data_IF_503263732175
#
_entry.id   IF_503263732175
#
_cell.length_a   1.000
_cell.length_b   1.000
_cell.length_c   1.000
_cell.angle_alpha   90.00
_cell.angle_beta   90.00
_cell.angle_gamma   90.00
#
_symmetry.space_group_name_H-M   'P 1'
#
loop_
_entity.id
_entity.type
_entity.pdbx_description
1 polymer ?
#
# COMPACT_ATOMS: atom_id res chain seq x y z
N UNK A 1 11.00 20.24 -1.80
CA UNK A 1 10.36 18.89 -1.56
C UNK A 1 9.80 19.41 -0.19
N UNK A 2 8.55 18.66 -0.28
CA UNK A 2 7.64 18.14 1.16
C UNK A 2 8.52 17.27 2.05
N UNK A 3 8.78 17.68 3.54
CA UNK A 3 8.84 16.68 3.99
C UNK A 3 7.68 16.75 5.33
N UNK A 4 7.06 15.07 6.00
CA UNK A 4 6.04 15.47 6.77
C UNK A 4 6.45 15.03 8.73
N UNK A 5 7.74 15.02 8.57
CA UNK A 5 8.26 15.66 10.44
C UNK A 5 8.13 13.63 10.77
N UNK A 6 8.35 12.84 9.83
CA UNK A 6 8.86 11.63 10.23
C UNK A 6 9.96 10.85 11.75
N UNK A 7 10.63 11.51 11.77
CA UNK A 7 11.69 11.89 12.57
C UNK A 7 11.26 10.42 13.72
N UNK A 8 11.98 9.69 13.97
CA UNK A 8 11.97 8.57 15.21
C UNK A 8 10.32 7.45 14.59
N UNK A 9 9.73 6.95 13.64
CA UNK A 9 8.98 6.77 13.37
C UNK A 9 9.77 5.66 12.33
N UNK A 10 9.11 4.12 12.47
CA UNK A 10 9.23 3.36 12.10
C UNK A 10 7.92 2.92 10.63
N UNK A 11 8.70 2.31 9.74
CA UNK A 11 7.69 2.36 8.75
C UNK A 11 7.65 1.07 7.66
N UNK A 12 6.76 0.06 7.85
CA UNK A 12 6.70 -1.01 7.30
C UNK A 12 5.97 -0.99 6.13
N UNK A 13 6.88 -1.40 4.43
CA UNK A 13 5.81 -1.31 3.38
C UNK A 13 5.86 -2.97 2.80
N UNK A 14 4.72 -3.03 2.33
CA UNK A 14 4.94 -4.70 1.71
C UNK A 14 4.78 -3.95 0.30
N UNK A 15 5.29 -4.81 -0.32
CA UNK A 15 5.79 -4.57 -2.32
C UNK A 15 6.02 -3.48 -2.20
N UNK A 16 7.31 -3.40 -1.14
CA UNK A 16 7.92 -2.10 -1.36
C UNK A 16 9.15 -1.67 -2.05
N UNK A 17 9.35 -3.12 -2.92
CA UNK A 17 11.15 -3.20 -3.73
C UNK A 17 10.31 -1.98 -5.54
N UNK A 18 8.86 -1.76 -5.39
CA UNK A 18 8.59 -1.54 -7.08
C UNK A 18 7.64 -0.73 -6.72
N UNK A 19 7.38 -0.04 -7.62
CA UNK A 19 6.16 0.89 -8.42
C UNK A 19 5.93 1.82 -6.51
N UNK A 20 4.52 2.09 -6.76
CA UNK A 20 4.00 2.77 -5.64
C UNK A 20 4.76 2.43 -4.47
N UNK A 21 4.98 1.21 -3.97
CA UNK A 21 5.65 0.47 -2.78
C UNK A 21 7.20 1.23 -2.20
N UNK A 22 7.83 0.99 -3.56
CA UNK A 22 9.32 1.84 -3.42
C UNK A 22 9.22 3.53 -3.64
N UNK A 23 8.23 4.25 -4.24
CA UNK A 23 7.85 5.44 -3.52
C UNK A 23 7.28 6.01 -2.50
N UNK A 24 6.77 5.44 -2.09
CA UNK A 24 6.72 5.21 -0.35
C UNK A 24 7.42 5.17 0.35
N UNK A 25 8.82 4.38 -0.19
CA UNK A 25 9.72 3.65 0.80
C UNK A 25 10.52 5.26 0.97
N UNK A 26 11.18 5.89 -0.44
CA UNK A 26 11.74 7.06 -0.42
C UNK A 26 11.11 8.67 0.29
N UNK A 27 9.76 8.32 0.16
CA UNK A 27 9.60 9.30 0.75
C UNK A 27 9.34 9.27 2.44
N UNK A 28 9.00 8.42 2.13
CA UNK A 28 8.84 8.34 4.00
C UNK A 28 10.58 8.25 4.57
N UNK A 29 11.94 7.95 3.97
CA UNK A 29 13.31 7.97 4.57
C UNK A 29 13.37 9.13 4.45
N UNK A 30 13.02 10.59 3.22
CA UNK A 30 13.46 11.45 2.75
C UNK A 30 12.12 12.44 4.14
N UNK A 31 11.20 11.94 4.60
CA UNK A 31 10.74 12.59 5.64
C UNK A 31 11.12 12.34 7.40
N UNK A 32 12.18 11.36 6.94
CA UNK A 32 12.73 11.13 8.28
C UNK A 32 12.49 10.14 9.09
N UNK A 33 11.79 9.13 8.23
CA UNK A 33 11.35 7.19 9.20
C UNK A 33 12.43 6.43 8.97
N UNK A 34 13.11 5.61 9.41
CA UNK A 34 12.94 4.04 9.48
C UNK A 34 12.11 3.41 8.39
N UNK A 35 12.70 2.55 7.36
CA UNK A 35 12.16 2.01 6.65
C UNK A 35 12.57 0.32 6.52
N UNK A 36 11.34 -0.40 6.55
CA UNK A 36 11.72 -1.66 6.73
C UNK A 36 10.61 -2.03 5.09
N UNK A 37 11.49 -2.96 4.11
CA UNK A 37 10.68 -3.58 2.93
C UNK A 37 10.69 -4.64 2.87
N UNK A 38 9.27 -5.16 2.37
CA UNK A 38 8.79 -6.37 2.41
C UNK A 38 8.46 -6.63 0.73
N UNK A 39 9.16 -7.11 0.47
CA UNK A 39 8.91 -8.27 -0.79
C UNK A 39 9.04 -9.50 -1.37
N UNK A 40 8.93 -10.02 -2.38
CA UNK A 40 9.13 -11.62 -3.08
C UNK A 40 10.43 -11.28 -2.97
N UNK A 41 11.05 -10.43 -4.12
CA UNK A 41 12.27 -10.35 -4.86
C UNK A 41 13.29 -9.40 -3.60
N UNK A 42 14.22 -10.58 -3.75
CA UNK A 42 15.49 -10.41 -2.38
C UNK A 42 16.35 -8.98 -3.26
N UNK A 43 16.54 -9.54 -4.98
CA UNK A 43 17.76 -8.70 -5.72
C UNK A 43 16.47 -7.06 -5.50
N UNK A 44 15.45 -6.96 -5.65
CA UNK A 44 14.36 -5.72 -6.12
C UNK A 44 14.82 -4.64 -4.43
N UNK A 45 14.37 -6.00 -3.38
CA UNK A 45 14.96 -5.91 -1.66
C UNK A 45 16.49 -5.02 -1.67
N UNK A 46 17.41 -5.23 -2.20
CA UNK A 46 18.41 -4.86 -1.97
C UNK A 46 18.96 -4.11 -2.78
N UNK A 47 18.47 -3.60 -4.13
CA UNK A 47 18.28 -2.24 -4.79
C UNK A 47 17.62 -1.50 -4.35
N UNK A 48 16.40 -1.56 -3.36
CA UNK A 48 15.73 -0.24 -2.22
C UNK A 48 17.10 -0.16 -1.42
N UNK A 49 16.49 -0.86 -0.76
CA UNK A 49 17.63 -0.13 0.63
C UNK A 49 18.59 0.24 0.18
N UNK A 50 19.94 0.30 -0.68
CA UNK A 50 21.02 0.97 -1.11
C UNK A 50 20.70 2.39 -1.67
N UNK A 51 19.38 2.41 -2.13
CA UNK A 51 19.13 3.63 -2.76
C UNK A 51 18.47 4.44 -1.33
N UNK A 52 18.04 3.90 -0.30
CA UNK A 52 18.13 4.76 0.97
C UNK A 52 18.75 4.95 1.74
N UNK A 53 20.44 4.49 1.55
CA UNK A 53 21.46 4.80 2.28
C UNK A 53 21.84 6.49 2.37
N UNK A 54 21.93 7.51 1.25
CA UNK A 54 21.64 8.46 0.96
C UNK A 54 20.84 9.60 2.18
N UNK A 55 19.75 8.68 2.71
CA UNK A 55 18.63 9.09 3.57
C UNK A 55 19.55 9.71 4.68
N UNK A 56 20.38 8.19 5.46
CA UNK A 56 20.80 8.54 6.65
C UNK A 56 20.10 7.80 7.74
N UNK A 57 18.80 7.00 7.74
CA UNK A 57 17.87 6.66 8.04
C UNK A 57 18.07 5.22 8.42
N UNK A 58 18.07 4.19 9.57
CA UNK A 58 17.92 2.68 9.41
C UNK A 58 16.81 2.44 8.40
N UNK A 59 17.10 1.14 7.69
CA UNK A 59 16.58 0.14 7.17
C UNK A 59 16.89 -0.84 7.12
N UNK A 60 15.59 -1.94 6.78
CA UNK A 60 15.44 -3.44 7.15
C UNK A 60 14.89 -4.09 5.70
N UNK A 61 15.71 -5.00 5.53
CA UNK A 61 14.51 -5.55 4.35
C UNK A 61 14.00 -7.36 5.06
N UNK A 62 13.23 -7.48 4.37
CA UNK A 62 12.82 -8.99 4.49
C UNK A 62 11.87 -9.61 3.25
N UNK A 63 12.33 -10.77 2.96
CA UNK A 63 11.28 -11.88 2.02
C UNK A 63 10.08 -11.74 2.82
N UNK A 64 9.40 -11.39 2.43
CA UNK A 64 7.70 -11.51 2.99
C UNK A 64 6.98 -12.12 1.37
N UNK A 65 6.29 -13.53 1.37
CA UNK A 65 4.83 -13.70 0.61
C UNK A 65 3.84 -13.22 1.43
N UNK A 66 2.99 -12.08 1.31
CA UNK A 66 2.15 -11.60 2.11
C UNK A 66 0.75 -12.31 2.01
N UNK A 67 0.56 -13.47 1.23
CA UNK A 67 -0.20 -14.36 1.06
C UNK A 67 -0.18 -15.59 2.47
N UNK A 68 1.23 -15.58 2.82
CA UNK A 68 1.68 -16.54 4.04
C UNK A 68 1.38 -15.53 5.40
N UNK A 69 0.18 -16.05 6.40
CA UNK A 69 -0.10 -15.20 7.66
C UNK A 69 0.91 -15.61 8.68
N UNK A 70 1.73 -16.62 8.20
CA UNK A 70 2.74 -16.67 9.37
C UNK A 70 4.29 -15.91 8.94
N UNK A 71 4.38 -16.16 7.74
CA UNK A 71 5.33 -15.28 7.45
C UNK A 71 4.97 -13.62 7.67
N UNK A 72 4.33 -12.80 7.06
CA UNK A 72 3.84 -11.63 7.68
C UNK A 72 4.18 -11.61 9.50
N UNK A 73 3.76 -12.34 10.29
CA UNK A 73 3.89 -12.55 11.61
C UNK A 73 5.03 -12.51 12.62
N UNK A 74 5.87 -13.33 11.68
CA UNK A 74 7.27 -13.36 11.74
C UNK A 74 8.26 -11.98 11.36
N UNK A 75 7.93 -11.89 10.18
CA UNK A 75 8.60 -10.54 9.72
C UNK A 75 8.01 -9.29 10.53
N UNK A 76 6.95 -8.92 10.97
CA UNK A 76 6.56 -7.82 11.94
C UNK A 76 7.74 -8.29 13.30
N UNK A 77 7.66 -9.45 13.60
CA UNK A 77 8.64 -9.30 14.63
C UNK A 77 9.74 -9.28 14.86
N UNK A 78 10.13 -9.56 13.90
CA UNK A 78 12.01 -9.12 13.43
C UNK A 78 11.72 -7.35 13.10
N UNK A 79 11.17 -6.81 12.50
CA UNK A 79 10.85 -5.64 12.53
C UNK A 79 10.97 -4.76 13.86
N UNK A 80 10.02 -5.35 14.68
CA UNK A 80 9.75 -4.77 16.11
C UNK A 80 11.80 -5.03 16.86
N UNK A 81 12.41 -6.11 16.47
CA UNK A 81 13.35 -6.12 17.10
C UNK A 81 14.50 -5.45 16.59
N UNK A 82 14.18 -5.31 15.20
CA UNK A 82 15.86 -4.80 14.38
C UNK A 82 15.41 -2.81 14.88
N UNK A 83 14.27 -2.53 14.76
CA UNK A 83 13.73 -1.29 14.42
C UNK A 83 13.35 -0.65 15.72
N UNK A 84 12.54 -1.25 16.10
CA UNK A 84 11.57 -1.20 17.56
C UNK A 84 10.07 -0.78 17.12
N UNK A 85 9.51 -0.01 17.59
CA UNK A 85 8.06 0.37 17.56
C UNK A 85 8.01 0.79 16.27
N UNK A 86 7.10 -0.23 15.49
CA UNK A 86 6.22 -0.10 14.64
C UNK A 86 5.18 1.36 14.51
N UNK A 87 5.68 2.23 14.08
CA UNK A 87 4.68 3.32 13.92
C UNK A 87 3.86 3.74 12.54
N UNK A 88 4.24 2.98 11.40
CA UNK A 88 3.76 3.12 10.23
C UNK A 88 3.33 1.79 9.13
N UNK A 89 2.28 1.30 8.75
CA UNK A 89 2.24 0.41 8.12
C UNK A 89 1.85 0.48 6.38
N UNK A 90 2.30 0.64 5.44
CA UNK A 90 1.39 1.08 4.32
C UNK A 90 1.23 -1.04 3.40
N UNK A 91 0.28 -1.40 3.63
CA UNK A 91 -0.19 -2.84 3.02
C UNK A 91 -0.16 -2.54 1.54
N UNK A 92 0.55 -2.51 0.63
CA UNK A 92 0.30 -1.73 -0.43
C UNK A 92 0.68 -3.31 -1.35
N UNK A 93 1.23 -4.18 -0.79
CA UNK A 93 1.48 -5.43 -2.47
C UNK A 93 0.12 -5.66 -2.77
N UNK A 94 0.63 -6.08 -3.81
CA UNK A 94 -1.24 -6.61 -5.04
C UNK A 94 -0.58 -7.20 -6.48
N UNK A 95 -1.22 -7.37 -7.06
CA UNK A 95 -1.37 -7.44 -8.70
C UNK A 95 -2.69 -7.97 -8.91
N UNK A 96 -2.68 -7.55 -11.10
CA UNK A 96 -3.70 -6.78 -11.28
C UNK A 96 -4.70 -8.16 -11.56
N UNK A 97 -4.02 -9.47 -11.59
CA UNK A 97 -4.89 -10.56 -12.01
C UNK A 97 -4.85 -10.62 -13.47
N UNK A 98 -6.06 -11.64 -14.18
CA UNK A 98 -6.43 -11.69 -15.12
C UNK A 98 -7.45 -10.73 -16.13
N UNK A 99 -7.14 -10.48 -16.85
CA UNK A 99 -8.35 -9.63 -17.86
C UNK A 99 -9.46 -10.33 -18.52
N UNK A 100 -10.58 -10.67 -18.39
CA UNK A 100 -11.30 -11.42 -18.48
C UNK A 100 -12.61 -11.09 -17.35
N UNK A 101 -14.16 -11.13 -18.49
CA UNK A 101 -15.33 -11.01 -18.05
C UNK A 101 -15.94 -12.16 -16.57
N UNK A 102 -16.79 -11.81 -16.16
CA UNK A 102 -17.06 -12.09 -14.69
C UNK A 102 -17.60 -13.60 -15.05
N UNK A 103 -17.87 -14.07 -16.43
CA UNK A 103 -18.75 -15.47 -16.75
C UNK A 103 -17.31 -16.04 -16.85
N UNK A 104 -16.47 -15.78 -17.72
CA UNK A 104 -15.22 -16.82 -18.06
C UNK A 104 -13.64 -16.30 -16.97
N UNK A 105 -13.94 -15.35 -16.09
CA UNK A 105 -12.96 -15.91 -14.43
C UNK A 105 -12.68 -17.01 -14.51
N UNK A 106 -11.50 -17.33 -14.27
CA UNK A 106 -10.82 -18.46 -13.49
C UNK A 106 -10.86 -18.60 -12.00
N UNK A 107 -11.32 -19.33 -11.80
CA UNK A 107 -11.38 -20.02 -9.84
C UNK A 107 -9.65 -19.86 -9.27
N UNK A 108 -9.26 -19.89 -9.84
CA UNK A 108 -7.23 -19.75 -10.02
C UNK A 108 -6.99 -18.16 -10.15
N UNK A 109 -7.84 -17.64 -11.17
CA UNK A 109 -7.42 -16.32 -11.27
C UNK A 109 -7.53 -15.28 -9.86
N UNK A 110 -9.16 -15.70 -9.99
CA UNK A 110 -10.13 -15.37 -8.73
C UNK A 110 -9.14 -15.31 -6.95
N UNK A 111 -8.82 -16.98 -6.91
CA UNK A 111 -8.39 -16.79 -5.41
C UNK A 111 -7.29 -16.32 -5.60
N UNK A 112 -6.11 -16.40 -6.78
CA UNK A 112 -4.86 -15.55 -6.62
C UNK A 112 -5.27 -14.22 -6.23
N UNK A 113 -5.71 -13.58 -6.91
CA UNK A 113 -5.80 -12.17 -6.59
C UNK A 113 -6.44 -11.81 -5.15
N UNK A 114 -7.22 -12.61 -4.84
CA UNK A 114 -8.07 -12.37 -3.36
C UNK A 114 -6.95 -12.56 -2.35
N UNK A 115 -6.17 -13.90 -2.47
CA UNK A 115 -5.20 -14.20 -1.55
C UNK A 115 -3.83 -12.78 -1.12
N UNK A 116 -3.99 -12.19 -2.23
CA UNK A 116 -2.86 -11.05 -2.46
C UNK A 116 -3.53 -10.16 -2.01
N UNK A 117 -4.36 -9.18 -2.20
CA UNK A 117 -5.02 -8.20 -2.47
C UNK A 117 -6.16 -7.61 -1.19
N UNK A 118 -6.50 -9.03 -0.69
CA UNK A 118 -7.41 -9.09 0.55
C UNK A 118 -6.97 -9.52 1.55
N UNK A 119 -6.49 -11.17 1.45
CA UNK A 119 -6.45 -11.48 2.43
C UNK A 119 -4.55 -11.26 2.86
N UNK A 120 -3.77 -10.65 1.87
CA UNK A 120 -2.72 -9.62 2.38
C UNK A 120 -2.27 -8.58 2.72
N UNK A 121 -3.22 -8.05 2.55
CA UNK A 121 -3.93 -6.55 3.36
C UNK A 121 -4.38 -6.82 5.07
N UNK A 122 -5.46 -8.34 4.95
CA UNK A 122 -5.84 -8.76 6.38
C UNK A 122 -4.82 -8.70 7.07
N UNK A 123 -3.54 -9.69 6.56
CA UNK A 123 -2.71 -9.93 7.59
C UNK A 123 -1.49 -9.53 8.22
N UNK A 124 -1.14 -8.28 6.84
CA UNK A 124 -0.46 -7.37 7.36
C UNK A 124 -1.02 -6.37 8.19
N UNK A 125 -2.08 -5.87 8.02
CA UNK A 125 -3.20 -4.81 9.11
C UNK A 125 -2.78 -5.49 10.71
N UNK A 126 -3.61 -6.60 10.46
CA UNK A 126 -3.77 -7.44 12.00
C UNK A 126 -2.09 -7.92 12.08
N UNK A 127 -1.30 -7.80 11.53
CA UNK A 127 0.49 -8.18 12.19
C UNK A 127 0.68 -6.69 12.78
N UNK A 128 0.17 -5.68 11.97
CA UNK A 128 0.42 -4.28 12.55
C UNK A 128 -0.03 -3.84 13.29
N UNK A 129 -1.26 -3.94 13.72
CA UNK A 129 -2.56 -3.83 15.38
C UNK A 129 -1.88 -4.47 15.86
N UNK A 130 -1.49 -5.48 16.06
CA UNK A 130 -1.19 -6.07 17.54
C UNK A 130 0.21 -5.66 18.17
N UNK A 131 1.02 -5.25 17.15
CA UNK A 131 2.16 -4.60 17.15
C UNK A 131 2.47 -3.31 18.13
N UNK A 132 1.96 -2.35 16.94
CA UNK A 132 0.75 -1.31 17.81
C UNK A 132 0.60 -1.54 19.22
N UNK A 133 -0.47 -2.25 19.98
CA UNK A 133 -0.92 -2.56 20.59
C UNK A 133 -0.18 -2.89 21.73
N UNK A 134 0.83 -3.64 21.56
CA UNK A 134 1.76 -4.75 22.27
C UNK A 134 2.85 -3.09 22.85
N UNK A 135 2.79 -2.58 21.95
CA UNK A 135 3.99 -1.10 22.52
C UNK A 135 3.18 -0.03 23.57
N UNK A 136 1.44 0.00 23.21
CA UNK A 136 0.56 0.78 23.78
C UNK A 136 0.81 2.83 23.15
N UNK A 137 1.47 2.62 21.86
CA UNK A 137 2.15 3.68 21.38
C UNK A 137 1.12 4.31 19.84
N UNK A 138 0.24 3.19 19.66
CA UNK A 138 -0.46 3.55 18.52
C UNK A 138 0.22 3.59 16.72
N UNK A 139 -0.42 3.81 16.32
CA UNK A 139 0.24 3.92 15.01
C UNK A 139 -0.81 4.34 13.48
N UNK A 140 -0.16 4.40 12.39
CA UNK A 140 -1.10 4.61 11.26
C UNK A 140 -0.92 3.48 10.18
N UNK A 141 -2.34 3.14 9.99
CA UNK A 141 -1.74 1.76 8.71
C UNK A 141 -2.70 2.21 7.61
N UNK A 142 -2.24 2.01 6.31
CA UNK A 142 -2.30 2.65 5.11
C UNK A 142 -2.62 1.65 4.70
N UNK A 143 -3.86 1.24 4.01
CA UNK A 143 -4.06 0.11 2.92
C UNK A 143 -4.39 0.60 1.44
N UNK A 144 -3.26 -0.15 0.68
CA UNK A 144 -3.57 0.83 -1.29
C UNK A 144 -4.70 -0.36 -1.71
N UNK A 145 -5.59 0.47 -1.87
CA UNK A 145 -6.95 0.50 -2.18
C UNK A 145 -6.76 0.61 -3.79
N UNK A 146 -7.36 1.21 -4.33
CA UNK A 146 -7.85 1.63 -6.02
C UNK A 146 -8.94 1.96 -5.80
N UNK A 147 -9.09 3.20 -7.15
CA UNK A 147 -10.69 3.89 -7.91
C UNK A 147 -11.70 2.50 -7.81
N UNK A 148 -10.95 1.26 -8.11
CA UNK A 148 -11.78 -0.03 -8.10
C UNK A 148 -12.28 -0.36 -6.72
N UNK A 149 -11.95 0.35 -5.48
CA UNK A 149 -12.80 -0.12 -4.25
C UNK A 149 -13.61 0.94 -4.19
N UNK A 150 -14.23 1.64 -5.33
CA UNK A 150 -15.53 2.81 -5.24
C UNK A 150 -16.21 2.42 -6.34
N UNK A 151 -16.02 1.78 -7.56
CA UNK A 151 -16.44 1.48 -8.94
C UNK A 151 -15.99 0.25 -9.37
N UNK A 152 -17.07 -0.58 -10.44
CA UNK A 152 -16.15 -1.31 -11.09
C UNK A 152 -15.19 -1.36 -12.29
N UNK A 153 -14.86 -1.97 -12.91
CA UNK A 153 -14.25 -1.44 -14.21
C UNK A 153 -14.07 -3.21 -15.29
N UNK A 154 -14.60 -3.39 -16.20
CA UNK A 154 -14.65 -4.43 -17.10
C UNK A 154 -13.22 -5.37 -17.07
N UNK A 155 -13.61 -6.58 -16.87
CA UNK A 155 -12.95 -7.64 -16.84
C UNK A 155 -11.83 -7.53 -15.78
N UNK A 156 -12.28 -6.66 -14.56
CA UNK A 156 -11.29 -7.15 -13.36
C UNK A 156 -12.21 -7.54 -12.16
N UNK A 157 -13.14 -8.43 -12.15
CA UNK A 157 -13.57 -8.56 -11.02
C UNK A 157 -13.35 -9.12 -9.84
N UNK A 158 -12.49 -10.29 -9.77
CA UNK A 158 -11.44 -10.23 -8.65
C UNK A 158 -10.78 -9.08 -8.16
N UNK A 159 -10.34 -8.28 -9.01
CA UNK A 159 -9.41 -7.32 -8.23
C UNK A 159 -10.34 -6.53 -7.60
N UNK A 160 -11.16 -6.05 -8.56
CA UNK A 160 -12.38 -5.18 -7.83
C UNK A 160 -13.14 -5.72 -6.75
N UNK A 161 -13.87 -6.64 -6.24
CA UNK A 161 -13.78 -7.45 -5.52
C UNK A 161 -13.19 -7.31 -4.46
N UNK A 162 -11.69 -7.87 -4.05
CA UNK A 162 -10.91 -7.27 -3.42
C UNK A 162 -10.70 -5.76 -3.13
N UNK A 163 -10.46 -5.23 -4.06
CA UNK A 163 -10.35 -3.52 -3.65
C UNK A 163 -11.46 -2.91 -2.72
N UNK A 164 -12.68 -3.05 -3.17
CA UNK A 164 -13.81 -2.76 -2.35
C UNK A 164 -13.74 -3.81 -0.41
N UNK A 165 -13.31 -4.79 -0.85
CA UNK A 165 -13.10 -5.50 0.66
C UNK A 165 -11.86 -4.63 1.49
N UNK A 166 -10.99 -4.21 0.74
CA UNK A 166 -9.82 -3.37 1.37
C UNK A 166 -10.60 -1.91 2.36
N UNK A 167 -11.56 -1.17 1.72
CA UNK A 167 -11.89 -0.20 1.96
C UNK A 167 -13.17 -0.97 3.41
N UNK A 168 -14.10 -1.67 3.13
CA UNK A 168 -14.27 -2.05 4.20
C UNK A 168 -13.90 -2.92 5.31
N UNK A 169 -12.67 -3.24 4.88
CA UNK A 169 -11.41 -3.49 6.39
C UNK A 169 -11.11 -2.43 7.18
N UNK A 170 -10.22 -1.54 6.17
CA UNK A 170 -10.67 -0.28 6.62
C UNK A 170 -10.88 0.86 7.90
N UNK A 171 -12.24 0.32 7.54
CA UNK A 171 -13.77 0.74 7.91
C UNK A 171 -13.92 0.69 9.40
N UNK A 172 -13.85 -0.72 9.45
CA UNK A 172 -13.98 -1.93 10.84
C UNK A 172 -12.23 -1.49 11.35
N UNK A 173 -11.48 -1.55 11.11
CA UNK A 173 -10.13 -1.60 11.68
C UNK A 173 -10.17 -0.18 12.57
N UNK A 174 -10.26 0.90 11.88
CA UNK A 174 -10.26 2.41 12.39
C UNK A 174 -11.46 2.66 13.51
N UNK A 175 -12.49 1.93 13.51
CA UNK A 175 -13.68 1.81 14.41
C UNK A 175 -13.33 1.07 15.59
N UNK A 176 -13.00 -0.21 15.53
CA UNK A 176 -11.83 -0.90 16.86
C UNK A 176 -10.62 -0.40 17.66
N UNK A 177 -10.07 0.08 16.80
CA UNK A 177 -8.95 0.72 17.44
C UNK A 177 -8.00 1.68 17.55
N UNK A 178 -9.35 2.80 17.46
CA UNK A 178 -9.12 4.17 17.22
C UNK A 178 -8.52 4.36 19.02
N UNK A 179 -9.44 4.02 19.78
CA UNK A 179 -9.17 4.06 21.82
C UNK A 179 -7.92 3.55 21.64
N UNK A 180 -7.00 2.52 20.97
CA UNK A 180 -5.57 2.11 20.72
C UNK A 180 -4.80 3.46 20.44
N UNK A 181 -5.57 4.54 19.75
CA UNK A 181 -4.37 5.59 18.98
C UNK A 181 -4.03 4.96 17.62
N UNK A 182 -4.63 3.96 17.46
CA UNK A 182 -4.11 3.50 15.80
C UNK A 182 -4.98 3.86 14.42
N UNK A 183 -4.40 4.76 14.12
CA UNK A 183 -5.71 5.18 12.59
C UNK A 183 -5.41 4.16 11.59
N UNK A 184 -7.03 4.36 10.43
CA UNK A 184 -6.30 3.21 9.71
C UNK A 184 -7.06 3.90 8.43
N UNK A 185 -6.44 4.35 7.14
CA UNK A 185 -6.94 4.89 6.35
C UNK A 185 -7.08 3.66 4.69
N UNK A 186 -7.99 4.20 4.00
CA UNK A 186 -6.99 3.51 2.50
C UNK A 186 -7.14 4.23 1.34
N UNK A 187 -5.95 4.41 0.25
CA UNK A 187 -5.85 5.45 -0.75
C UNK A 187 -6.18 4.52 -1.56
N UNK A 188 -6.70 5.25 -2.93
CA UNK A 188 -7.73 4.83 -3.82
C UNK A 188 -6.91 5.40 -5.14
N UNK A 189 -5.77 4.98 -5.36
CA UNK A 189 -5.04 5.57 -6.68
C UNK A 189 -5.81 5.42 -7.44
N UNK A 190 -5.58 6.24 -8.96
CA UNK A 190 -6.10 5.84 -10.36
C UNK A 190 -5.62 4.95 -10.94
N UNK A 191 -4.69 5.24 -12.63
CA UNK A 191 -4.41 4.34 -13.02
C UNK A 191 -2.64 5.31 -13.51
N UNK A 192 -1.61 4.43 -12.17
CA UNK A 192 -0.45 5.29 -11.81
C UNK A 192 1.13 4.38 -12.76
N UNK A 193 2.09 5.60 -13.33
CA UNK A 193 2.43 4.59 -14.19
C UNK A 193 3.78 3.54 -13.16
N UNK A 194 3.80 2.63 -13.32
CA UNK A 194 4.25 1.46 -12.38
C UNK A 194 4.40 -0.07 -13.72
N UNK A 195 5.83 -0.46 -13.13
CA UNK A 195 5.45 -1.98 -14.03
C UNK A 195 4.48 -2.82 -14.50
N UNK A 196 3.71 -2.75 -12.90
CA UNK A 196 1.95 -3.19 -13.27
C UNK A 196 1.46 -3.06 -14.08
N UNK A 197 1.52 -1.52 -14.47
CA UNK A 197 0.52 -0.61 -15.55
C UNK A 197 1.30 -1.00 -17.20
N UNK A 198 2.79 -1.02 -16.88
CA UNK A 198 3.50 -0.73 -17.87
C UNK A 198 3.85 -2.41 -18.74
N UNK A 199 3.85 -2.93 -18.00
CA UNK A 199 4.02 -4.68 -18.50
C UNK A 199 3.25 -5.51 -19.67
N UNK A 200 2.25 -4.74 -19.95
CA UNK A 200 1.63 -5.20 -20.73
C UNK A 200 0.42 -4.11 -21.81
N UNK A 201 0.72 -2.65 -21.39
CA UNK A 201 -0.35 -2.07 -22.46
C UNK A 201 0.48 -1.74 -23.99
N UNK A 202 -0.39 -1.68 -24.56
CA UNK A 202 -0.07 -0.50 -26.18
C UNK A 202 -0.18 0.70 -26.06
N UNK A 203 0.70 1.35 -27.23
CA UNK A 203 0.47 3.01 -26.54
C UNK A 203 -1.21 3.43 -26.87
N UNK A 204 -1.64 2.24 -27.28
CA UNK A 204 -3.35 2.98 -27.81
C UNK A 204 -4.50 2.74 -26.32
N UNK A 205 -3.71 1.60 -25.52
CA UNK A 205 -4.06 0.88 -24.35
C UNK A 205 -3.90 2.11 -23.62
N UNK A 206 -2.60 2.90 -23.35
CA UNK A 206 -2.01 3.67 -22.40
C UNK A 206 -2.73 4.99 -22.80
N UNK A 207 -3.20 5.47 -23.77
CA UNK A 207 -3.86 7.07 -24.38
C UNK A 207 -5.21 6.55 -24.30
N UNK A 208 -6.05 5.61 -24.07
CA UNK A 208 -7.26 5.15 -23.36
C UNK A 208 -7.30 5.48 -22.33
N UNK A 209 -6.11 4.82 -21.13
CA UNK A 209 -6.28 4.76 -19.81
C UNK A 209 -6.17 6.34 -19.50
N UNK A 210 -5.07 7.83 -19.82
CA UNK A 210 -5.07 8.58 -19.78
C UNK A 210 -6.37 9.30 -20.13
N UNK A 211 -7.02 9.42 -20.96
CA UNK A 211 -8.66 10.03 -21.23
C UNK A 211 -8.96 9.79 -20.68
N UNK A 212 -9.35 8.56 -19.44
CA UNK A 212 -9.84 8.40 -18.37
C UNK A 212 -9.66 8.91 -17.06
N UNK A 213 -8.83 9.78 -17.01
CA UNK A 213 -8.60 10.78 -15.84
C UNK A 213 -8.87 12.74 -16.33
N UNK A 214 -9.64 13.29 -15.05
CA UNK A 214 -9.56 14.78 -15.87
C UNK A 214 -8.08 15.70 -16.07
N UNK A 215 -7.17 14.80 -15.52
CA UNK A 215 -5.96 15.55 -15.84
C UNK A 215 -5.25 15.18 -17.09
N UNK A 216 -5.94 13.78 -17.87
CA UNK A 216 -5.67 13.60 -19.02
C UNK A 216 -3.98 13.05 -19.18
N UNK A 217 -3.63 12.24 -18.02
CA UNK A 217 -2.76 11.54 -17.60
C UNK A 217 -2.58 10.20 -17.08
N UNK A 218 -1.51 9.83 -16.86
CA UNK A 218 -1.33 8.57 -15.50
C UNK A 218 -0.60 9.67 -14.73
N UNK A 219 -1.03 9.10 -13.41
CA UNK A 219 -0.09 9.30 -12.08
C UNK A 219 0.50 9.04 -12.00
N UNK A 220 1.97 9.50 -11.40
CA UNK A 220 3.31 9.02 -11.12
C UNK A 220 3.20 8.30 -9.36
N UNK A 221 3.98 7.57 -9.15
CA UNK A 221 4.24 7.12 -8.24
C UNK A 221 4.50 7.78 -6.97
N UNK A 222 4.83 8.81 -7.21
CA UNK A 222 5.64 10.03 -5.87
C UNK A 222 4.50 10.49 -5.39
N UNK A 223 3.32 10.88 -6.69
CA UNK A 223 2.08 11.06 -5.87
C UNK A 223 1.10 10.57 -4.84
N UNK A 224 1.08 9.35 -5.09
CA UNK A 224 0.38 8.56 -4.37
C UNK A 224 1.37 8.70 -3.08
N UNK A 225 2.45 8.68 -2.67
CA UNK A 225 3.76 8.67 -1.83
C UNK A 225 3.34 9.70 -1.19
N UNK A 226 3.28 10.69 -1.55
CA UNK A 226 2.94 12.38 -0.74
C UNK A 226 1.62 11.85 -0.21
N UNK A 227 0.67 11.55 -0.26
CA UNK A 227 -0.57 11.59 0.05
C UNK A 227 -0.28 10.21 1.45
N UNK A 228 0.27 8.91 1.20
CA UNK A 228 0.59 7.81 1.78
C UNK A 228 1.60 8.97 2.86
N UNK A 229 2.81 9.58 3.12
CA UNK A 229 3.42 10.10 3.94
C UNK A 229 2.85 11.32 4.65
N UNK A 230 1.37 12.29 4.47
CA UNK A 230 0.30 12.90 5.32
C UNK A 230 0.01 12.45 5.82
N UNK A 231 -0.74 10.79 5.37
CA UNK A 231 -1.35 10.14 6.03
C UNK A 231 -0.65 9.12 7.35
N UNK A 232 0.99 9.26 7.30
CA UNK A 232 1.72 8.71 7.75
C UNK A 232 1.86 9.36 9.36
N UNK A 233 1.75 11.48 8.84
CA UNK A 233 2.07 11.47 9.67
C UNK A 233 1.09 12.50 11.17
N UNK A 234 1.91 13.38 11.99
CA UNK A 234 0.74 13.90 12.53
C UNK A 234 -0.14 14.86 12.44
N UNK A 235 0.09 15.13 10.64
CA UNK A 235 -0.43 15.97 10.03
C UNK A 235 -2.31 15.33 10.13
N UNK A 236 -2.30 14.43 9.46
CA UNK A 236 -3.43 14.02 9.71
C UNK A 236 -3.94 13.03 10.96
N UNK A 237 -3.85 13.71 12.08
CA UNK A 237 -4.24 13.20 13.07
C UNK A 237 -5.70 12.93 14.04
N UNK A 238 -6.94 13.43 13.02
CA UNK A 238 -7.88 13.73 12.72
C UNK A 238 -8.71 12.63 11.77
N UNK A 239 -7.74 12.01 10.79
CA UNK A 239 -7.89 11.25 9.67
C UNK A 239 -7.90 9.69 9.97
N UNK A 240 -9.40 8.83 10.03
CA UNK A 240 -9.63 7.72 10.18
C UNK A 240 -10.77 6.96 9.80
N UNK A 241 -10.08 5.91 9.07
CA UNK A 241 -11.68 5.31 8.56
C UNK A 241 -11.94 5.77 7.11
N UNK A 242 -11.19 6.49 6.24
CA UNK A 242 -11.60 7.35 5.14
C UNK A 242 -10.70 6.55 3.94
N UNK A 243 -11.78 6.46 2.69
CA UNK A 243 -10.88 6.46 1.38
C UNK A 243 -10.80 7.51 0.83
N UNK A 244 -9.59 7.99 0.70
CA UNK A 244 -8.50 9.10 -0.11
C UNK A 244 -8.42 8.58 -1.41
N UNK A 245 -9.45 8.75 -2.38
CA UNK A 245 -8.80 8.92 -3.84
C UNK A 245 -7.72 9.97 -4.23
N UNK A 246 -6.65 9.28 -5.30
CA UNK A 246 -5.80 9.91 -5.61
C UNK A 246 -5.69 9.30 -7.26
N UNK A 247 -6.59 9.72 -7.81
CA UNK A 247 -7.25 9.48 -8.92
C UNK A 247 -7.15 10.26 -10.62
N UNK A 248 -6.60 11.69 -10.37
CA UNK A 248 -6.81 12.46 -11.39
C UNK A 248 -8.29 13.00 -12.18
N UNK A 249 -9.40 12.45 -10.60
CA UNK A 249 -10.60 13.20 -11.27
C UNK A 249 -11.08 12.03 -11.73
N UNK A 250 -10.52 10.82 -12.27
CA UNK A 250 -11.24 9.38 -12.21
C UNK A 250 -12.95 9.16 -11.54
N UNK A 251 -12.96 9.25 -10.38
CA UNK A 251 -14.22 9.18 -9.77
C UNK A 251 -14.75 10.55 -10.01
N UNK A 252 -14.32 11.51 -10.16
CA UNK A 252 -15.48 13.01 -10.77
C UNK A 252 -16.40 12.82 -11.52
N UNK A 253 -16.68 11.86 -11.80
CA UNK A 253 -17.45 11.78 -13.02
C UNK A 253 -18.64 10.99 -13.00
#
# INVERSE_FOLDING_TARGET
>A
MNTYGLGGKVAVITGGASGIGRACAHVLARSGADISIWDRDQGAIDTVLTELEDFGYRTHGAVVDVTDSAAVDRAMDEVVDVLGHVSVVVANAGIGGEASNSGDYTDDGWHQVIRVNLDGVFYTQRAAIRAMKASGRGGSIINMASILGAVGFATAPAYTAAKHGVVGLTQVAAWEHAADGIRVNAVGPGFIRTPLIDAGLTDEARTFLETQHALQRLGEPEEVAELVAWLASDGSSFATGAYYPIDGGYLAR
#
